data_IF_916784709968
#
_entry.id   IF_916784709968
#
_cell.length_a   1.000
_cell.length_b   1.000
_cell.length_c   1.000
_cell.angle_alpha   90.00
_cell.angle_beta   90.00
_cell.angle_gamma   90.00
#
_symmetry.space_group_name_H-M   'P 1'
#
loop_
_entity.id
_entity.type
_entity.pdbx_description
1 polymer ?
#
# COMPACT_ATOMS: atom_id res chain seq x y z
N UNK A 1 13.49 14.27 0.58
CA UNK A 1 13.48 13.99 1.74
C UNK A 1 13.80 12.38 2.10
N UNK A 2 14.23 12.47 3.56
CA UNK A 2 13.74 10.61 3.49
C UNK A 2 13.52 10.47 4.70
N UNK A 3 12.63 9.37 4.65
CA UNK A 3 10.94 9.03 5.70
C UNK A 3 11.43 8.29 6.57
N UNK A 4 12.99 7.92 7.09
CA UNK A 4 14.02 7.01 7.83
C UNK A 4 13.96 8.57 9.10
N UNK A 5 15.10 9.78 8.47
CA UNK A 5 14.96 10.78 8.92
C UNK A 5 14.18 11.59 9.76
N UNK A 6 13.21 11.42 8.98
CA UNK A 6 11.48 12.26 9.34
C UNK A 6 11.14 11.92 10.54
N UNK A 7 11.36 10.14 10.54
CA UNK A 7 10.23 9.63 11.41
C UNK A 7 11.58 8.31 12.19
N UNK A 8 12.43 8.70 12.73
CA UNK A 8 12.80 7.45 13.32
C UNK A 8 12.52 6.82 14.43
N UNK A 9 13.00 5.53 14.45
CA UNK A 9 13.08 4.31 15.29
C UNK A 9 12.54 4.65 16.57
N UNK A 10 11.67 4.84 17.37
CA UNK A 10 11.57 5.26 18.95
C UNK A 10 12.49 3.99 19.53
N UNK A 11 13.81 4.87 21.05
CA UNK A 11 14.39 4.53 21.94
C UNK A 11 14.07 2.93 22.31
N UNK A 12 13.17 3.05 22.63
CA UNK A 12 11.87 2.66 23.41
C UNK A 12 11.81 0.98 22.68
N UNK A 13 11.86 0.72 21.25
CA UNK A 13 11.42 -0.16 20.22
C UNK A 13 12.84 -0.74 19.45
N UNK A 14 13.83 -0.21 19.98
CA UNK A 14 14.88 -0.50 18.87
C UNK A 14 15.83 -1.65 18.75
N UNK A 15 15.37 -2.35 19.91
CA UNK A 15 15.78 -3.68 19.53
C UNK A 15 14.90 -4.40 18.54
N UNK A 16 13.82 -4.90 19.14
CA UNK A 16 12.52 -5.18 18.45
C UNK A 16 12.53 -4.60 17.02
N UNK A 17 12.82 -3.70 16.91
CA UNK A 17 12.75 -2.71 15.40
C UNK A 17 13.55 -3.45 14.37
N UNK A 18 15.14 -4.18 14.81
CA UNK A 18 16.08 -3.66 14.30
C UNK A 18 16.43 -5.87 14.25
N UNK A 19 15.83 -5.92 15.03
CA UNK A 19 16.28 -7.75 15.36
C UNK A 19 14.91 -8.05 14.02
N UNK A 20 13.26 -7.43 13.42
CA UNK A 20 12.75 -7.97 12.68
C UNK A 20 13.23 -7.75 11.32
N UNK A 21 13.87 -6.17 11.07
CA UNK A 21 14.70 -6.24 9.99
C UNK A 21 15.42 -7.09 9.70
N UNK A 22 16.46 -7.54 10.65
CA UNK A 22 17.23 -8.50 9.98
C UNK A 22 16.59 -9.41 9.54
N UNK A 23 15.63 -10.36 10.59
CA UNK A 23 14.56 -11.47 10.04
C UNK A 23 14.05 -11.31 8.70
N UNK A 24 13.00 -10.58 8.48
CA UNK A 24 12.63 -10.04 7.32
C UNK A 24 13.64 -10.04 5.95
N UNK A 25 14.83 -9.34 6.17
CA UNK A 25 15.58 -9.16 5.31
C UNK A 25 15.88 -10.88 4.97
N UNK A 26 16.46 -11.82 6.26
CA UNK A 26 16.94 -12.65 5.44
C UNK A 26 15.53 -13.80 5.01
N UNK A 27 14.62 -13.66 5.48
CA UNK A 27 13.29 -14.54 5.25
C UNK A 27 13.36 -13.81 3.57
N UNK A 28 13.27 -12.86 3.44
CA UNK A 28 12.98 -12.00 1.89
C UNK A 28 13.84 -12.93 1.01
N UNK A 29 14.80 -12.81 1.13
CA UNK A 29 16.60 -13.56 -0.19
C UNK A 29 15.48 -14.68 -1.16
N UNK A 30 14.72 -15.34 -0.16
CA UNK A 30 14.39 -16.56 -0.52
C UNK A 30 12.52 -16.88 -1.87
N UNK A 31 11.90 -16.02 -1.20
CA UNK A 31 10.81 -15.05 -1.52
C UNK A 31 10.53 -14.07 -3.07
N UNK A 32 9.51 -14.61 -3.76
CA UNK A 32 9.08 -14.16 -5.04
C UNK A 32 8.18 -13.12 -4.64
N UNK A 33 8.13 -11.91 -4.86
CA UNK A 33 7.43 -10.50 -4.85
C UNK A 33 6.61 -10.29 -6.00
N UNK A 34 5.28 -9.86 -6.51
CA UNK A 34 5.09 -8.95 -7.14
C UNK A 34 4.48 -7.92 -6.66
N UNK A 35 5.01 -6.49 -7.18
CA UNK A 35 4.44 -5.21 -6.55
C UNK A 35 3.19 -4.44 -7.67
N UNK A 36 2.29 -4.31 -7.32
CA UNK A 36 1.60 -3.99 -8.23
C UNK A 36 0.65 -2.34 -7.81
N UNK A 37 0.72 -1.28 -8.94
CA UNK A 37 -0.06 -0.37 -9.01
C UNK A 37 -0.68 0.39 -9.99
N UNK A 38 -1.17 1.66 -9.75
CA UNK A 38 -1.95 2.22 -10.30
C UNK A 38 -1.50 3.75 -11.05
N UNK A 39 -1.40 4.00 -12.20
CA UNK A 39 -0.42 4.93 -12.96
C UNK A 39 -1.43 5.98 -13.94
N UNK A 40 -1.73 7.03 -13.19
CA UNK A 40 -2.55 8.01 -14.35
C UNK A 40 -1.90 9.65 -14.27
N UNK A 41 -1.40 10.12 -14.95
CA UNK A 41 -1.07 11.45 -14.81
C UNK A 41 -0.02 11.94 -13.61
N UNK A 42 0.91 10.76 -13.28
CA UNK A 42 1.84 10.57 -12.88
C UNK A 42 3.04 10.76 -13.32
N UNK A 43 3.49 11.80 -14.18
CA UNK A 43 4.91 11.86 -14.89
C UNK A 43 6.01 12.12 -13.77
N UNK A 44 5.53 12.93 -13.12
CA UNK A 44 6.60 13.42 -12.11
C UNK A 44 7.29 12.43 -11.23
N UNK A 45 6.44 11.80 -10.77
CA UNK A 45 6.67 10.95 -9.91
C UNK A 45 7.00 9.06 -9.91
N UNK A 46 6.73 9.04 -11.40
CA UNK A 46 6.25 7.11 -11.58
C UNK A 46 8.08 6.69 -12.10
N UNK A 47 8.96 7.38 -12.03
CA UNK A 47 10.57 6.93 -12.56
C UNK A 47 10.66 7.01 -11.54
N UNK A 48 10.80 7.57 -10.25
CA UNK A 48 11.52 7.92 -8.95
C UNK A 48 10.39 6.77 -8.38
N UNK A 49 9.55 6.67 -8.26
CA UNK A 49 8.70 5.58 -7.79
C UNK A 49 9.10 3.73 -7.94
N UNK A 50 9.37 3.68 -9.20
CA UNK A 50 9.20 2.42 -10.04
C UNK A 50 10.72 2.21 -9.93
N UNK A 51 11.89 2.79 -9.60
CA UNK A 51 13.26 3.64 -9.39
C UNK A 51 13.41 2.57 -7.84
N UNK A 52 12.70 3.25 -7.30
CA UNK A 52 12.68 2.89 -5.60
C UNK A 52 12.46 1.45 -5.52
N UNK A 53 11.47 0.77 -5.98
CA UNK A 53 10.64 -0.44 -5.82
C UNK A 53 11.05 -1.44 -6.02
N UNK A 54 11.71 -1.27 -7.66
CA UNK A 54 13.22 -2.41 -8.11
C UNK A 54 14.03 -2.39 -7.16
N UNK A 55 14.54 -1.32 -6.80
CA UNK A 55 15.67 -1.17 -6.09
C UNK A 55 15.84 -2.25 -4.58
N UNK A 56 14.10 -2.04 -4.12
CA UNK A 56 14.00 -2.72 -3.05
C UNK A 56 13.71 -4.02 -3.21
N UNK A 57 12.60 -4.34 -4.35
CA UNK A 57 12.62 -6.03 -5.18
C UNK A 57 13.98 -6.61 -5.57
N UNK A 58 15.07 -6.04 -5.59
CA UNK A 58 16.22 -6.99 -6.37
C UNK A 58 16.80 -7.48 -4.79
N UNK A 59 16.62 -6.93 -3.51
CA UNK A 59 17.01 -7.98 -2.71
C UNK A 59 15.93 -9.34 -2.29
N UNK A 60 15.16 -9.87 -3.22
CA UNK A 60 14.53 -11.14 -3.66
C UNK A 60 14.94 -12.22 -4.20
N UNK A 61 14.00 -13.12 -4.41
CA UNK A 61 14.38 -14.35 -4.97
C UNK A 61 13.91 -13.92 -6.68
N UNK A 62 12.99 -13.11 -6.28
CA UNK A 62 12.73 -13.04 -8.09
C UNK A 62 11.11 -11.97 -7.59
N UNK A 63 11.27 -11.08 -8.62
CA UNK A 63 10.59 -9.83 -8.69
C UNK A 63 9.32 -9.85 -9.84
N UNK A 64 7.98 -9.19 -9.64
CA UNK A 64 7.46 -8.35 -10.73
C UNK A 64 6.59 -7.11 -10.48
N UNK A 65 6.51 -5.90 -11.27
CA UNK A 65 6.34 -5.15 -11.09
C UNK A 65 5.35 -4.76 -12.21
N UNK A 66 4.18 -4.39 -11.67
CA UNK A 66 2.87 -4.67 -12.54
C UNK A 66 1.83 -2.94 -12.17
N UNK A 67 2.10 -2.49 -13.51
CA UNK A 67 1.52 -1.05 -13.26
C UNK A 67 0.08 -1.02 -14.32
N UNK A 68 -1.08 -0.94 -13.44
CA UNK A 68 -2.68 -0.49 -14.72
C UNK A 68 -2.06 1.08 -14.99
N UNK A 69 -2.21 1.63 -16.10
CA UNK A 69 -2.09 2.60 -16.47
C UNK A 69 -3.23 2.78 -17.38
N UNK A 70 -4.33 3.72 -16.80
CA UNK A 70 -5.26 4.67 -18.09
C UNK A 70 -5.55 5.85 -18.39
N UNK A 71 -6.01 6.25 -19.36
CA UNK A 71 -6.11 7.78 -19.55
C UNK A 71 -5.35 8.96 -19.19
N UNK A 72 -3.75 8.52 -19.51
CA UNK A 72 -2.71 9.92 -18.72
C UNK A 72 -2.55 10.61 -20.44
N UNK A 73 -3.01 11.71 -19.75
CA UNK A 73 -2.73 12.93 -20.38
C UNK A 73 -1.19 14.16 -20.84
N UNK A 74 -0.80 13.30 -19.37
CA UNK A 74 0.72 13.67 -19.65
C UNK A 74 1.74 12.46 -20.29
N UNK A 75 2.82 12.79 -19.91
CA UNK A 75 3.75 12.13 -20.04
C UNK A 75 4.24 10.60 -20.04
N UNK A 76 3.22 10.38 -18.74
CA UNK A 76 3.16 8.68 -17.79
C UNK A 76 3.34 7.47 -18.94
N UNK A 77 2.41 7.09 -19.95
CA UNK A 77 2.76 6.39 -20.42
C UNK A 77 4.39 6.23 -20.90
N UNK A 78 4.85 7.30 -22.05
CA UNK A 78 6.07 7.34 -22.38
C UNK A 78 6.95 7.17 -21.36
N UNK A 79 7.05 7.48 -20.74
CA UNK A 79 7.97 6.89 -18.97
C UNK A 79 8.13 5.47 -18.59
N UNK A 80 7.15 4.85 -18.97
CA UNK A 80 6.51 3.44 -18.52
C UNK A 80 7.12 2.62 -19.95
N UNK A 81 6.93 2.88 -20.68
CA UNK A 81 7.52 2.15 -22.30
C UNK A 81 9.01 2.62 -22.41
N UNK A 82 9.33 3.51 -21.39
CA UNK A 82 11.03 3.46 -21.56
C UNK A 82 11.72 3.06 -20.26
N UNK A 83 11.01 3.03 -19.31
CA UNK A 83 11.91 1.92 -18.26
C UNK A 83 11.24 0.49 -18.50
N UNK A 84 10.48 0.33 -18.76
CA UNK A 84 10.55 -1.15 -19.51
C UNK A 84 11.31 -1.82 -20.27
N UNK A 85 11.78 -0.91 -21.43
CA UNK A 85 12.91 -1.56 -22.15
C UNK A 85 13.99 -2.11 -21.03
N UNK A 86 14.32 -1.08 -20.30
CA UNK A 86 15.54 -1.25 -19.68
C UNK A 86 15.43 -2.41 -18.28
N UNK A 87 13.92 -2.41 -17.66
CA UNK A 87 14.01 -3.32 -16.93
C UNK A 87 12.58 -5.00 -17.25
N UNK A 88 13.07 -6.10 -17.66
CA UNK A 88 12.08 -6.47 -18.09
C UNK A 88 11.18 -7.58 -17.36
N UNK A 89 11.63 -7.11 -16.02
CA UNK A 89 10.56 -7.44 -14.53
C UNK A 89 9.33 -6.43 -14.17
N UNK A 90 9.32 -5.52 -14.61
CA UNK A 90 8.26 -4.51 -14.90
C UNK A 90 7.35 -4.74 -16.43
N UNK A 91 5.97 -4.65 -15.87
CA UNK A 91 4.56 -5.33 -17.07
C UNK A 91 4.41 -4.19 -16.70
N UNK A 92 3.20 -3.25 -18.18
CA UNK A 92 2.31 -2.48 -18.04
C UNK A 92 1.05 -2.81 -19.08
N UNK A 93 0.22 -2.70 -18.01
CA UNK A 93 -1.65 -3.00 -18.55
C UNK A 93 -2.40 -1.75 -19.00
N UNK A 94 -2.11 -1.39 -20.08
CA UNK A 94 -2.92 -0.14 -20.87
C UNK A 94 -4.27 -0.47 -21.06
N UNK A 95 -5.24 0.27 -20.23
CA UNK A 95 -6.74 0.65 -20.91
C UNK A 95 -7.02 2.06 -21.34
N UNK A 96 -8.06 2.56 -22.07
CA UNK A 96 -8.74 3.31 -22.31
C UNK A 96 -10.22 3.42 -21.48
N UNK A 97 -10.33 3.78 -21.04
CA UNK A 97 -11.90 4.29 -19.87
C UNK A 97 -12.38 5.45 -20.80
N UNK A 98 -12.07 6.12 -21.19
CA UNK A 98 -12.27 7.44 -21.39
C UNK A 98 -13.32 8.52 -20.32
N UNK A 99 -12.76 7.90 -19.19
CA UNK A 99 -13.44 8.54 -17.68
C UNK A 99 -12.89 9.67 -17.53
N UNK A 100 -13.45 10.81 -16.62
CA UNK A 100 -12.71 11.81 -16.17
C UNK A 100 -11.76 11.18 -15.12
N UNK A 101 -10.77 12.19 -15.03
CA UNK A 101 -9.60 12.64 -14.07
C UNK A 101 -10.06 12.73 -12.95
N UNK A 102 -10.31 11.77 -11.49
CA UNK A 102 -11.09 11.94 -10.55
C UNK A 102 -10.00 12.70 -9.53
N UNK A 103 -10.58 13.32 -9.14
CA UNK A 103 -9.82 14.45 -7.74
C UNK A 103 -9.66 13.47 -6.25
N UNK A 104 -9.14 14.06 -5.62
CA UNK A 104 -8.99 13.29 -4.47
C UNK A 104 -10.38 13.42 -2.90
N UNK A 105 -11.39 12.75 -3.74
CA UNK A 105 -13.05 12.69 -3.30
C UNK A 105 -13.21 11.57 -3.06
N UNK A 106 -14.27 11.37 -2.17
CA UNK A 106 -14.73 10.49 -1.39
C UNK A 106 -16.64 9.92 -2.21
N UNK A 107 -16.37 9.72 -3.28
CA UNK A 107 -17.45 9.00 -4.02
C UNK A 107 -17.50 7.80 -5.09
N UNK A 108 -19.13 7.33 -4.95
CA UNK A 108 -18.48 5.99 -5.95
C UNK A 108 -17.95 5.83 -6.75
N UNK A 109 -18.46 7.26 -7.88
CA UNK A 109 -17.84 6.81 -9.15
C UNK A 109 -16.21 6.52 -9.26
N UNK A 110 -15.61 7.37 -8.49
CA UNK A 110 -13.81 7.23 -8.17
C UNK A 110 -14.16 5.53 -7.49
N UNK A 111 -14.31 5.31 -6.52
CA UNK A 111 -14.02 4.18 -5.80
C UNK A 111 -14.30 3.06 -6.73
N UNK A 112 -15.26 2.82 -7.31
CA UNK A 112 -15.79 1.83 -8.52
C UNK A 112 -14.55 1.74 -9.65
N UNK A 113 -14.43 2.89 -10.15
CA UNK A 113 -13.32 2.76 -11.16
C UNK A 113 -12.09 2.05 -10.83
N UNK A 114 -11.62 2.82 -9.41
CA UNK A 114 -10.60 2.30 -8.86
C UNK A 114 -10.18 0.55 -8.15
N UNK A 115 -11.52 -0.01 -7.88
CA UNK A 115 -11.72 -1.15 -7.58
C UNK A 115 -11.96 -2.22 -9.49
N UNK A 116 -12.84 -1.51 -10.10
CA UNK A 116 -12.29 -2.25 -11.64
C UNK A 116 -10.50 -2.10 -11.98
N UNK A 117 -10.09 -1.75 -12.03
CA UNK A 117 -8.24 -1.17 -12.20
C UNK A 117 -8.06 -2.38 -11.26
N UNK A 118 -7.85 -2.50 -10.13
CA UNK A 118 -7.29 -2.90 -8.95
C UNK A 118 -7.63 -4.52 -9.02
N UNK A 119 -9.10 -4.85 -9.86
CA UNK A 119 -9.35 -6.36 -9.70
C UNK A 119 -8.62 -6.92 -10.76
N UNK A 120 -8.94 -5.96 -12.03
CA UNK A 120 -7.77 -6.11 -13.45
C UNK A 120 -6.41 -6.49 -13.39
N UNK A 121 -5.49 -5.84 -12.27
CA UNK A 121 -3.88 -6.30 -11.55
C UNK A 121 -4.18 -7.59 -10.45
N UNK A 122 -5.22 -7.61 -10.01
CA UNK A 122 -5.53 -9.20 -9.21
C UNK A 122 -5.95 -10.47 -10.33
N UNK A 123 -6.58 -9.94 -11.25
CA UNK A 123 -6.51 -11.00 -12.64
C UNK A 123 -5.66 -11.55 -13.04
N UNK A 124 -4.61 -10.75 -13.47
CA UNK A 124 -3.24 -10.65 -13.89
C UNK A 124 -2.75 -11.40 -13.00
N UNK A 125 -2.27 -11.41 -11.71
CA UNK A 125 -1.88 -12.04 -10.44
C UNK A 125 -1.85 -13.55 -10.90
N UNK A 126 -3.74 -13.57 -10.49
CA UNK A 126 -4.17 -14.20 -10.44
C UNK A 126 -4.04 -15.48 -11.34
N UNK A 127 -3.94 -15.33 -12.92
CA UNK A 127 -3.62 -16.22 -14.22
C UNK A 127 -1.91 -16.71 -14.24
N UNK A 128 -1.33 -15.17 -13.74
CA UNK A 128 0.33 -15.52 -14.81
C UNK A 128 1.08 -15.54 -13.20
N UNK A 129 1.09 -15.30 -12.28
CA UNK A 129 1.75 -15.18 -11.10
C UNK A 129 1.39 -15.66 -9.75
N UNK A 130 0.91 -17.23 -9.95
CA UNK A 130 0.30 -17.86 -8.47
C UNK A 130 1.31 -18.62 -7.75
N UNK A 131 2.74 -18.64 -8.21
CA UNK A 131 4.04 -19.00 -7.86
C UNK A 131 4.96 -18.38 -7.17
N UNK A 132 4.47 -16.51 -6.69
CA UNK A 132 4.53 -15.50 -6.19
C UNK A 132 4.22 -15.84 -4.68
N UNK A 133 5.24 -15.39 -3.28
CA UNK A 133 4.91 -15.59 -2.46
C UNK A 133 3.97 -14.43 -1.57
N UNK A 134 4.62 -13.27 -1.96
CA UNK A 134 3.78 -12.24 -1.71
C UNK A 134 3.51 -10.95 -2.90
N UNK A 135 2.36 -10.26 -2.68
CA UNK A 135 1.43 -9.37 -3.34
C UNK A 135 2.14 -7.91 -2.06
N UNK A 136 2.23 -6.92 -3.17
CA UNK A 136 2.29 -5.26 -2.34
C UNK A 136 2.05 -4.70 -3.48
N UNK A 137 0.56 -4.08 -2.61
CA UNK A 137 -0.45 -2.96 -3.52
C UNK A 137 0.49 -2.05 -2.98
N UNK A 138 0.84 -1.13 -4.05
CA UNK A 138 1.45 0.38 -3.56
C UNK A 138 0.68 1.21 -4.12
N UNK A 139 0.92 2.69 -3.69
CA UNK A 139 0.33 3.84 -4.52
C UNK A 139 1.86 4.30 -4.89
N UNK A 140 1.91 5.10 -6.45
CA UNK A 140 2.82 5.48 -7.31
C UNK A 140 3.13 6.42 -7.77
N UNK A 141 2.58 7.82 -6.48
CA UNK A 141 2.67 8.61 -6.40
C UNK A 141 3.33 9.13 -4.90
N UNK A 142 4.50 8.56 -4.72
CA UNK A 142 5.03 8.76 -3.17
C UNK A 142 6.39 9.33 -3.41
N UNK A 143 6.76 10.32 -2.17
CA UNK A 143 7.83 10.94 -2.32
C UNK A 143 8.99 9.79 -1.70
N UNK A 144 8.81 8.80 -0.96
CA UNK A 144 9.73 8.31 -0.06
C UNK A 144 9.10 7.05 0.45
N UNK A 145 9.80 5.71 1.12
CA UNK A 145 8.71 4.90 1.78
C UNK A 145 9.86 4.50 2.39
N UNK A 146 10.45 3.91 3.27
CA UNK A 146 11.46 3.22 4.21
C UNK A 146 11.40 1.60 3.75
N UNK A 147 12.27 1.21 2.86
CA UNK A 147 13.10 -0.34 3.10
C UNK A 147 12.78 -1.05 4.35
N UNK A 148 13.69 -0.28 5.37
CA UNK A 148 13.57 -0.99 6.49
C UNK A 148 12.49 -1.28 7.03
N UNK A 149 11.51 -0.39 6.91
CA UNK A 149 10.04 -0.89 7.70
C UNK A 149 9.55 -1.94 6.24
N UNK A 150 9.36 -2.10 5.60
CA UNK A 150 9.65 -3.09 4.76
C UNK A 150 9.59 -4.15 5.04
N UNK A 151 11.09 -4.49 5.43
CA UNK A 151 12.16 -5.60 6.29
C UNK A 151 11.52 -5.61 7.32
N UNK A 152 11.27 -5.07 7.92
CA UNK A 152 10.71 -5.28 9.88
C UNK A 152 8.51 -5.73 8.91
N UNK A 153 8.16 -5.52 8.37
CA UNK A 153 6.78 -5.91 8.18
C UNK A 153 7.44 -7.67 7.65
N UNK A 154 8.29 -8.17 6.89
CA UNK A 154 8.57 -9.34 6.67
C UNK A 154 9.27 -10.05 7.47
N UNK A 155 9.67 -9.19 8.59
CA UNK A 155 10.05 -9.77 9.55
C UNK A 155 8.65 -10.10 10.46
N UNK A 156 7.66 -9.61 10.29
CA UNK A 156 6.75 -10.26 11.28
C UNK A 156 5.81 -11.04 10.35
N UNK A 157 6.04 -10.90 9.35
CA UNK A 157 5.11 -12.10 8.69
C UNK A 157 5.87 -13.49 8.56
N UNK A 158 7.62 -13.50 8.82
CA UNK A 158 8.43 -14.10 9.48
C UNK A 158 8.22 -15.19 10.62
N UNK A 159 7.58 -14.14 11.68
CA UNK A 159 7.88 -14.42 13.05
C UNK A 159 6.52 -15.31 13.42
N UNK A 160 5.25 -15.12 12.26
CA UNK A 160 3.78 -15.34 12.32
C UNK A 160 3.37 -16.00 11.49
N UNK A 161 3.52 -16.83 10.61
CA UNK A 161 3.38 -16.96 9.61
C UNK A 161 2.11 -17.81 9.32
N UNK A 162 1.84 -18.36 10.26
CA UNK A 162 0.59 -19.06 10.06
C UNK A 162 -0.61 -17.89 11.17
N UNK A 163 -0.47 -16.36 11.47
CA UNK A 163 -1.86 -15.63 11.74
C UNK A 163 -1.42 -14.27 11.07
N UNK A 164 -0.78 -14.33 10.60
CA UNK A 164 -0.90 -12.74 9.41
C UNK A 164 -0.59 -12.74 8.51
N UNK A 165 -1.46 -12.25 8.02
CA UNK A 165 -1.98 -12.87 6.15
C UNK A 165 -1.96 -11.62 5.65
N UNK A 166 -1.81 -10.57 6.12
CA UNK A 166 -1.16 -9.60 5.37
C UNK A 166 -0.80 -7.96 6.62
N UNK A 167 -0.03 -7.29 5.88
CA UNK A 167 0.82 -5.95 6.92
C UNK A 167 0.64 -4.78 5.63
N UNK A 168 -0.18 -3.90 6.76
CA UNK A 168 -0.37 -2.45 5.98
C UNK A 168 0.39 -1.38 6.41
N UNK A 169 0.86 -0.45 5.41
CA UNK A 169 1.59 0.69 5.78
C UNK A 169 1.09 1.41 6.89
N UNK A 170 2.09 2.73 6.95
CA UNK A 170 1.58 3.85 8.04
C UNK A 170 2.20 5.04 7.40
N UNK A 171 1.24 5.80 6.39
CA UNK A 171 1.64 6.97 5.12
C UNK A 171 0.95 8.37 5.54
N UNK A 172 1.86 8.90 5.60
CA UNK A 172 2.23 10.68 5.96
C UNK A 172 2.02 11.19 4.54
N UNK A 173 1.12 12.53 4.95
CA UNK A 173 1.60 13.65 4.07
C UNK A 173 1.69 15.07 4.60
N UNK A 174 1.87 15.75 4.37
CA UNK A 174 1.96 17.66 4.45
C UNK A 174 1.17 18.31 4.75
N UNK A 175 0.12 18.63 5.48
CA UNK A 175 -0.96 19.38 5.87
C UNK A 175 -0.44 21.10 6.33
N UNK A 176 -1.58 22.09 5.34
CA UNK A 176 -0.81 23.35 5.71
C UNK A 176 -2.13 23.26 7.48
N UNK A 177 -1.37 23.81 8.77
CA UNK A 177 -2.40 23.83 9.63
C UNK A 177 -2.58 25.40 9.38
N UNK A 178 -3.68 25.92 9.17
CA UNK A 178 -3.94 27.19 8.96
C UNK A 178 -3.97 28.15 10.05
N UNK A 179 -4.28 27.46 11.08
CA UNK A 179 -3.65 28.24 12.46
C UNK A 179 -2.17 28.36 12.78
N UNK A 180 -1.45 28.25 12.11
CA UNK A 180 -0.15 28.04 12.51
C UNK A 180 0.49 28.84 11.13
N UNK A 181 0.33 28.61 10.36
CA UNK A 181 1.06 28.86 9.29
C UNK A 181 2.47 27.85 8.47
N UNK A 182 1.99 27.28 9.17
CA UNK A 182 3.26 25.65 9.18
C UNK A 182 2.63 24.28 8.98
N UNK A 183 3.88 23.46 7.98
CA UNK A 183 2.89 22.32 7.63
C UNK A 183 3.22 21.55 8.79
N UNK A 184 2.51 20.58 9.11
CA UNK A 184 1.57 19.69 9.74
C UNK A 184 1.65 18.27 9.02
N UNK A 185 2.74 17.22 9.45
CA UNK A 185 2.58 15.43 9.47
C UNK A 185 1.46 14.83 9.91
N UNK A 186 0.80 14.71 9.11
CA UNK A 186 -0.60 13.92 9.06
C UNK A 186 -0.57 12.61 8.82
N UNK A 187 -1.16 11.68 9.36
CA UNK A 187 -1.38 10.11 8.49
C UNK A 187 -2.32 10.47 7.79
N UNK A 188 -1.69 9.77 6.56
CA UNK A 188 -2.67 9.98 5.17
C UNK A 188 -3.35 9.01 5.31
N UNK A 189 -3.92 7.88 5.50
CA UNK A 189 -5.14 6.66 4.88
C UNK A 189 -5.85 6.65 5.93
N UNK A 190 -6.24 8.27 6.55
CA UNK A 190 -7.28 7.75 7.34
C UNK A 190 -9.42 7.21 6.96
N UNK A 191 -9.27 7.32 6.13
CA UNK A 191 -10.46 6.72 5.03
C UNK A 191 -9.94 5.03 4.68
N UNK A 192 -9.22 4.70 4.63
CA UNK A 192 -9.12 3.02 4.05
C UNK A 192 -8.99 2.41 5.54
N UNK A 193 -8.87 3.05 7.00
CA UNK A 193 -8.29 2.56 8.39
C UNK A 193 -9.78 2.29 9.07
N UNK A 194 -10.03 1.03 8.96
CA UNK A 194 -11.12 0.28 10.35
C UNK A 194 -10.80 -0.65 11.09
N UNK A 195 -10.53 0.09 12.50
CA UNK A 195 -10.30 -0.49 13.85
C UNK A 195 -11.23 -1.65 13.83
N UNK A 196 -10.55 -2.94 14.67
CA UNK A 196 -11.40 -4.12 14.70
C UNK A 196 -12.84 -4.17 15.34
N UNK A 197 -12.83 -3.21 16.47
CA UNK A 197 -13.91 -3.16 17.04
C UNK A 197 -14.53 -2.22 17.08
N UNK A 198 -14.27 -0.93 15.87
CA UNK A 198 -15.09 -0.05 15.61
C UNK A 198 -16.43 -0.20 14.52
N UNK A 199 -15.55 -0.32 13.14
CA UNK A 199 -16.41 -0.62 12.08
C UNK A 199 -16.42 -1.82 11.10
N UNK A 200 -17.40 -2.94 11.10
CA UNK A 200 -16.80 -4.69 10.54
C UNK A 200 -17.26 -4.05 9.23
N UNK A 201 -18.10 -3.54 9.25
CA UNK A 201 -18.90 -3.03 7.39
C UNK A 201 -18.41 -2.39 6.80
N UNK A 202 -18.01 -2.28 5.07
CA UNK A 202 -18.16 -1.13 4.49
C UNK A 202 -18.93 -0.07 4.45
N UNK A 203 -18.94 0.85 4.81
CA UNK A 203 -20.21 2.31 4.64
C UNK A 203 -19.40 3.48 3.72
N UNK A 204 -20.03 3.85 2.82
CA UNK A 204 -19.73 4.81 2.81
C UNK A 204 -20.49 6.05 2.61
N UNK A 205 -20.38 6.44 4.11
CA UNK A 205 -20.85 7.95 4.76
C UNK A 205 -19.59 8.68 5.03
N UNK A 206 -20.44 10.11 5.70
CA UNK A 206 -19.22 11.07 6.21
C UNK A 206 -19.39 10.97 7.62
N UNK A 207 -20.17 10.04 8.36
CA UNK A 207 -19.87 9.82 9.54
C UNK A 207 -18.60 8.80 10.08
N UNK A 208 -19.03 8.04 9.02
CA UNK A 208 -17.77 6.85 8.87
C UNK A 208 -16.42 7.13 8.97
N UNK A 209 -16.43 8.26 7.52
CA UNK A 209 -14.82 9.15 7.69
C UNK A 209 -15.02 9.97 8.97
N UNK A 210 -15.85 10.59 8.97
CA UNK A 210 -15.36 11.51 10.54
C UNK A 210 -14.62 10.85 11.60
N UNK A 211 -15.49 10.08 11.99
CA UNK A 211 -14.92 8.81 12.92
C UNK A 211 -13.64 8.26 13.13
N UNK A 212 -12.92 8.64 11.39
CA UNK A 212 -12.03 7.80 11.26
C UNK A 212 -10.74 9.35 11.48
N UNK A 213 -11.08 10.52 11.60
CA UNK A 213 -10.60 11.06 11.28
C UNK A 213 -8.94 12.07 12.16
N UNK A 214 -9.62 11.10 13.87
CA UNK A 214 -8.88 11.29 14.91
C UNK A 214 -7.61 10.01 14.52
N UNK A 215 -7.52 9.42 13.52
CA UNK A 215 -6.65 8.62 13.19
C UNK A 215 -5.58 9.68 12.13
N UNK A 216 -5.36 10.65 11.27
CA UNK A 216 -4.62 11.49 11.02
C UNK A 216 -3.76 12.20 12.03
N UNK A 217 -4.23 12.45 13.02
CA UNK A 217 -2.98 13.24 13.92
C UNK A 217 -2.50 12.09 14.86
N UNK A 218 -3.04 10.53 14.76
CA UNK A 218 -2.16 9.98 15.81
C UNK A 218 -0.96 9.43 14.66
N UNK A 219 0.13 9.50 15.26
CA UNK A 219 1.65 9.21 14.67
C UNK A 219 2.34 8.25 15.54
N UNK A 220 2.01 7.01 15.01
CA UNK A 220 2.27 5.83 16.14
C UNK A 220 3.63 6.16 15.91
N UNK A 221 4.74 5.38 17.16
CA UNK A 221 6.04 5.55 16.91
C UNK A 221 6.63 4.42 16.14
N UNK A 222 7.61 4.69 15.29
CA UNK A 222 8.40 3.68 14.44
C UNK A 222 9.04 3.03 15.66
N UNK A 223 9.13 1.80 14.75
CA UNK A 223 9.13 0.02 16.20
C UNK A 223 8.14 -0.44 16.89
N UNK A 224 7.00 0.19 17.58
CA UNK A 224 6.13 -0.15 18.32
C UNK A 224 5.73 -1.27 17.64
N UNK A 225 4.77 -1.97 18.39
CA UNK A 225 4.07 -3.55 17.96
C UNK A 225 3.36 -3.24 17.05
N UNK A 226 3.09 -4.22 16.19
CA UNK A 226 1.97 -4.14 14.91
C UNK A 226 0.30 -3.98 15.65
N UNK A 227 -0.53 -3.79 14.87
CA UNK A 227 -1.86 -3.22 15.74
C UNK A 227 -2.71 -4.24 14.52
N UNK A 228 -3.71 -5.28 15.32
CA UNK A 228 -5.08 -5.80 14.44
C UNK A 228 -6.19 -4.72 13.76
N UNK A 229 -6.12 -4.97 12.70
CA UNK A 229 -7.27 -4.00 12.27
C UNK A 229 -8.08 -4.45 11.18
N UNK A 230 -9.42 -3.91 11.07
CA UNK A 230 -10.47 -4.74 9.60
C UNK A 230 -9.95 -3.98 8.54
N UNK A 231 -9.46 -3.20 7.82
CA UNK A 231 -8.80 -2.49 7.17
C UNK A 231 -7.95 -1.27 7.14
N UNK A 232 -6.94 -1.19 6.15
CA UNK A 232 -6.14 -0.52 6.52
C UNK A 232 -5.25 -0.31 4.95
N UNK A 233 -4.40 0.67 4.37
CA UNK A 233 -3.58 0.56 3.53
C UNK A 233 -2.47 1.08 3.16
N UNK A 234 -2.02 2.42 3.98
CA UNK A 234 -1.34 3.20 4.40
C UNK A 234 -0.35 3.29 2.97
N UNK A 235 -1.12 3.47 2.22
CA UNK A 235 -0.01 3.57 0.12
C UNK A 235 0.68 2.44 -0.17
N UNK A 236 0.93 1.35 1.65
CA UNK A 236 1.63 0.13 0.98
C UNK A 236 1.24 -0.62 1.72
N UNK A 237 0.29 -1.57 1.18
CA UNK A 237 0.02 -3.37 1.70
C UNK A 237 0.43 -4.48 1.18
N UNK A 238 1.47 -5.60 2.49
CA UNK A 238 1.83 -6.52 1.40
C UNK A 238 0.47 -7.50 2.13
N UNK A 239 0.66 -8.49 0.81
CA UNK A 239 -0.31 -9.79 0.97
C UNK A 239 0.55 -10.84 0.78
N UNK A 240 0.32 -12.12 1.67
CA UNK A 240 0.25 -13.63 1.34
C UNK A 240 -0.41 -14.06 -0.69
N UNK A 241 0.07 -13.94 -1.35
CA UNK A 241 -0.41 -14.16 -3.07
C UNK A 241 -1.62 -15.23 -2.70
N UNK A 242 -2.20 -16.62 -2.14
CA UNK A 242 -2.67 -17.21 -2.10
C UNK A 242 -4.20 -16.95 -1.36
N UNK A 243 -3.91 -15.81 -0.32
CA UNK A 243 -4.87 -14.82 0.25
C UNK A 243 -5.51 -13.83 -0.36
N UNK A 244 -4.62 -12.94 -0.99
CA UNK A 244 -4.88 -12.07 -1.83
C UNK A 244 -5.86 -12.01 -2.97
N UNK A 245 -5.22 -13.00 -3.98
CA UNK A 245 -5.76 -14.00 -5.11
C UNK A 245 -7.97 -14.26 -4.79
N UNK A 246 -8.08 -14.43 -3.59
CA UNK A 246 -9.27 -14.57 -3.36
C UNK A 246 -10.35 -13.05 -2.90
N UNK A 247 -9.84 -12.10 -2.51
CA UNK A 247 -10.70 -11.07 -2.13
C UNK A 247 -11.02 -10.66 -3.83
N UNK A 248 -12.01 -9.60 -3.65
CA UNK A 248 -12.49 -8.90 -4.88
C UNK A 248 -12.59 -7.12 -4.05
N UNK A 249 -12.27 -6.38 -5.37
CA UNK A 249 -12.32 -5.13 -5.25
C UNK A 249 -13.61 -4.64 -5.12
N UNK A 250 -14.24 -3.70 -4.53
CA UNK A 250 -15.73 -3.13 -4.74
C UNK A 250 -15.82 -1.72 -4.32
N UNK A 251 -16.51 -0.93 -4.88
CA UNK A 251 -16.17 0.90 -4.51
C UNK A 251 -17.74 1.22 -4.25
N UNK A 252 -18.48 0.82 -3.30
CA UNK A 252 -19.44 1.18 -2.64
C UNK A 252 -18.88 1.86 -1.44
N UNK A 253 -17.79 1.69 -0.66
CA UNK A 253 -16.62 2.57 0.43
C UNK A 253 -15.56 2.79 -0.75
N UNK A 254 -14.27 3.08 0.24
CA UNK A 254 -13.23 2.28 0.18
C UNK A 254 -12.46 1.42 -0.46
N UNK A 255 -12.03 1.26 -1.87
CA UNK A 255 -12.27 -0.14 -2.45
C UNK A 255 -11.30 -1.07 -1.52
N UNK A 256 -10.34 -0.30 -0.99
CA UNK A 256 -9.30 -1.66 0.25
C UNK A 256 -10.17 -1.76 1.01
N UNK A 257 -11.08 -1.00 1.80
CA UNK A 257 -12.29 -1.23 3.01
C UNK A 257 -13.30 -2.73 2.31
N UNK A 258 -13.89 -2.56 1.16
CA UNK A 258 -14.31 -3.17 0.17
C UNK A 258 -13.56 -4.48 0.19
N UNK A 259 -12.55 -4.59 -0.17
CA UNK A 259 -11.15 -5.55 -0.56
C UNK A 259 -11.36 -6.38 1.09
N UNK A 260 -10.29 -5.79 1.95
CA UNK A 260 -10.70 -6.60 2.94
C UNK A 260 -11.67 -6.75 3.80
N UNK A 261 -13.03 -6.31 3.34
CA UNK A 261 -14.88 -7.04 3.73
C UNK A 261 -14.38 -8.48 2.82
N UNK A 262 -14.36 -8.06 2.02
CA UNK A 262 -14.06 -9.64 1.07
C UNK A 262 -13.64 -10.97 1.46
N UNK A 263 -12.40 -10.49 1.59
CA UNK A 263 -11.47 -11.08 1.93
C UNK A 263 -11.95 -11.88 3.49
N UNK A 264 -12.04 -11.34 4.48
CA UNK A 264 -12.65 -12.02 5.75
C UNK A 264 -14.46 -12.54 5.36
N UNK A 265 -14.98 -12.03 4.53
CA UNK A 265 -16.27 -13.24 3.98
C UNK A 265 -15.93 -14.55 3.47
N UNK A 266 -14.82 -14.61 2.65
CA UNK A 266 -14.38 -16.02 2.15
C UNK A 266 -13.05 -16.90 3.08
N UNK A 267 -12.21 -16.34 3.83
CA UNK A 267 -11.39 -16.62 4.49
C UNK A 267 -12.00 -15.53 6.19
N UNK A 268 -12.63 -16.51 7.20
CA UNK A 268 -12.92 -15.85 8.48
C UNK A 268 -11.18 -15.75 9.50
N UNK A 269 -10.38 -16.37 8.63
CA UNK A 269 -9.02 -16.64 9.41
C UNK A 269 -8.76 -14.83 9.16
N UNK A 270 -8.94 -14.77 8.04
CA UNK A 270 -7.67 -13.75 7.75
C UNK A 270 -7.71 -12.14 8.69
N UNK A 271 -6.53 -12.56 9.06
CA UNK A 271 -5.65 -11.09 9.50
C UNK A 271 -4.70 -10.39 8.71
N UNK A 272 -5.32 -8.89 9.43
CA UNK A 272 -4.41 -8.26 8.25
C UNK A 272 -4.07 -7.07 9.53
N UNK A 273 -2.73 -6.99 9.75
CA UNK A 273 -2.28 -5.70 11.12
C UNK A 273 -1.33 -4.76 10.11
N UNK A 274 -1.93 -3.35 10.92
CA UNK A 274 -0.60 -2.05 10.65
C UNK A 274 0.10 -1.92 11.32
N UNK A 275 1.64 -2.09 10.17
CA UNK A 275 2.79 -1.92 10.71
C UNK A 275 3.41 -0.11 11.27
N UNK A 276 3.36 0.41 11.99
CA UNK A 276 3.80 1.71 12.42
C UNK A 276 5.59 1.99 11.96
N UNK A 277 5.89 0.95 11.39
CA UNK A 277 6.97 0.96 10.83
C UNK A 277 7.50 0.94 9.74
N UNK A 278 6.55 0.53 8.82
CA UNK A 278 6.23 0.43 7.42
C UNK A 278 5.90 1.91 6.89
N UNK A 279 6.71 2.60 6.77
CA UNK A 279 6.27 4.52 6.73
C UNK A 279 6.84 4.76 5.18
N UNK A 280 5.77 5.18 4.74
CA UNK A 280 5.71 6.18 3.66
C UNK A 280 5.20 7.46 3.36
N UNK A 281 5.77 8.55 2.75
CA UNK A 281 5.89 9.69 2.54
C UNK A 281 4.42 9.96 0.87
N UNK A 282 3.56 10.62 0.97
CA UNK A 282 2.86 11.16 -0.42
C UNK A 282 2.88 12.21 -0.35
N UNK A 283 2.97 12.86 -1.74
CA UNK A 283 2.82 14.21 -2.21
C UNK A 283 1.15 14.86 -2.34
N UNK A 284 0.76 15.29 -1.46
CA UNK A 284 -0.47 15.67 -1.51
C UNK A 284 -0.59 17.21 -1.71
#
# INVERSE_FOLDING_TARGET
>A
MNIQELLPPSAEFIDRYNNNIELGKSFLKDKKIVITGLARNIANSIEHSLSKLANFAQNTKDYKIIIFENDSSDNTREILENIKKDNPNIITIYETHNRPQFGQVQDTERTMALAEYRNTLREYINTHLLDYDYVIVSDMDFIDFSDLGCYNSFGWLARHPDTIDAVAGNSFEYKNVTLANQKSLWNYDSWAFRYTWWNQLPVLDSMTYSGTLWFGFFIMPVGSTIIPVNSAFGGMTIYKTHQFIQGTYDGYDCEHVCFHYSLKQKIPSFQLVLNPSQTMLLDS
#
